data_IF_676282349594
#
_entry.id   IF_676282349594
#
_cell.length_a   1.000
_cell.length_b   1.000
_cell.length_c   1.000
_cell.angle_alpha   90.00
_cell.angle_beta   90.00
_cell.angle_gamma   90.00
#
_symmetry.space_group_name_H-M   'P 1'
#
loop_
_entity.id
_entity.type
_entity.pdbx_description
1 polymer ?
#
# COMPACT_ATOMS: atom_id res chain seq x y z
N UNK A 1 -31.74 -51.19 -56.71
CA UNK A 1 -31.99 -52.11 -55.66
C UNK A 1 -30.34 -52.21 -55.08
N UNK A 2 -30.52 -50.99 -53.66
CA UNK A 2 -29.86 -51.54 -52.71
C UNK A 2 -28.20 -51.33 -52.42
N UNK A 3 -27.20 -49.97 -52.08
CA UNK A 3 -26.69 -50.13 -50.55
C UNK A 3 -26.61 -48.39 -50.37
N UNK A 4 -27.44 -47.93 -49.43
CA UNK A 4 -27.35 -47.43 -48.33
C UNK A 4 -26.07 -48.24 -46.85
N UNK A 5 -25.21 -47.62 -47.32
CA UNK A 5 -23.89 -47.46 -46.26
C UNK A 5 -23.60 -46.74 -45.53
N UNK A 6 -24.63 -46.71 -44.61
CA UNK A 6 -23.73 -46.37 -42.83
C UNK A 6 -22.57 -45.74 -43.10
N UNK A 7 -22.81 -44.03 -42.95
CA UNK A 7 -21.36 -43.30 -42.31
C UNK A 7 -22.33 -41.97 -41.75
N UNK A 8 -22.78 -42.45 -40.19
CA UNK A 8 -23.12 -41.88 -38.83
C UNK A 8 -22.82 -42.85 -37.47
N UNK A 9 -21.30 -42.92 -37.08
CA UNK A 9 -20.74 -43.14 -36.04
C UNK A 9 -19.41 -43.17 -35.52
N UNK A 10 -18.86 -41.67 -36.40
CA UNK A 10 -17.30 -41.50 -35.94
C UNK A 10 -17.16 -39.73 -36.12
N UNK A 11 -18.10 -39.17 -35.47
CA UNK A 11 -17.74 -37.64 -34.93
C UNK A 11 -18.35 -37.76 -33.86
N UNK A 12 -17.89 -37.83 -32.74
CA UNK A 12 -18.67 -37.66 -31.48
C UNK A 12 -17.55 -37.86 -30.23
N UNK A 13 -16.37 -37.63 -30.47
CA UNK A 13 -15.48 -37.51 -29.00
C UNK A 13 -14.46 -37.35 -29.10
N UNK A 14 -13.98 -35.93 -30.25
CA UNK A 14 -12.59 -35.00 -29.81
C UNK A 14 -13.44 -33.89 -29.78
N UNK A 15 -13.95 -33.22 -29.10
CA UNK A 15 -14.11 -31.86 -28.82
C UNK A 15 -14.68 -31.52 -26.92
N UNK A 16 -14.41 -32.36 -25.97
CA UNK A 16 -14.29 -31.62 -24.65
C UNK A 16 -13.43 -32.24 -23.95
N UNK A 17 -12.33 -31.04 -24.37
CA UNK A 17 -11.16 -31.06 -23.55
C UNK A 17 -9.93 -29.55 -24.08
N UNK A 18 -10.64 -29.23 -24.76
CA UNK A 18 -9.24 -27.25 -24.64
C UNK A 18 -9.91 -26.32 -24.58
N UNK A 19 -11.38 -26.36 -24.44
CA UNK A 19 -12.14 -24.90 -23.67
C UNK A 19 -11.64 -24.63 -22.53
N UNK A 20 -11.90 -25.64 -21.27
CA UNK A 20 -11.86 -24.92 -20.20
C UNK A 20 -9.97 -24.37 -20.00
N UNK A 21 -8.89 -24.63 -20.67
CA UNK A 21 -7.39 -24.22 -20.45
C UNK A 21 -7.36 -22.94 -21.10
N UNK A 22 -7.69 -23.01 -22.19
CA UNK A 22 -7.66 -21.73 -23.18
C UNK A 22 -8.11 -20.33 -21.99
N UNK A 23 -9.52 -20.87 -21.90
CA UNK A 23 -10.30 -19.49 -20.67
C UNK A 23 -9.80 -19.60 -19.69
N UNK A 24 -9.36 -20.25 -18.94
CA UNK A 24 -8.84 -20.25 -17.40
C UNK A 24 -7.10 -19.41 -17.56
N UNK A 25 -6.46 -20.19 -19.17
CA UNK A 25 -5.25 -18.75 -18.86
C UNK A 25 -5.26 -17.60 -19.87
N UNK A 26 -6.48 -17.42 -20.43
CA UNK A 26 -6.97 -16.21 -21.18
C UNK A 26 -7.18 -15.26 -19.59
N UNK A 27 -8.13 -15.86 -18.66
CA UNK A 27 -8.62 -15.01 -17.38
C UNK A 27 -7.24 -14.67 -16.40
N UNK A 28 -6.03 -15.75 -16.37
CA UNK A 28 -5.01 -15.30 -15.83
C UNK A 28 -3.95 -14.41 -16.31
N UNK A 29 -3.88 -14.59 -17.54
CA UNK A 29 -3.12 -13.60 -18.46
C UNK A 29 -3.84 -12.30 -18.42
N UNK A 30 -4.84 -11.98 -18.72
CA UNK A 30 -5.73 -10.91 -18.27
C UNK A 30 -5.82 -10.45 -16.61
N UNK A 31 -5.34 -10.69 -15.57
CA UNK A 31 -5.46 -11.29 -14.86
C UNK A 31 -4.25 -9.78 -14.20
N UNK A 32 -2.99 -11.02 -15.27
CA UNK A 32 -1.26 -10.58 -15.07
C UNK A 32 -1.46 -8.98 -15.35
N UNK A 33 -1.97 -8.91 -16.53
CA UNK A 33 -1.88 -7.79 -17.71
C UNK A 33 -2.33 -6.26 -16.80
N UNK A 34 -3.57 -6.68 -16.22
CA UNK A 34 -4.05 -5.68 -15.19
C UNK A 34 -3.50 -5.38 -14.09
N UNK A 35 -2.94 -6.40 -13.11
CA UNK A 35 -1.47 -6.25 -12.44
C UNK A 35 -0.53 -5.31 -12.77
N UNK A 36 0.00 -5.24 -13.87
CA UNK A 36 1.41 -4.33 -14.79
C UNK A 36 1.16 -3.20 -15.02
N UNK A 37 -0.33 -3.17 -15.31
CA UNK A 37 -1.36 -1.42 -15.66
C UNK A 37 -1.98 -1.16 -14.66
N UNK A 38 -1.60 -0.78 -13.59
CA UNK A 38 -2.92 -0.07 -12.41
C UNK A 38 -3.35 1.14 -13.31
N UNK A 39 -4.70 1.91 -12.39
CA UNK A 39 -5.13 2.88 -13.35
C UNK A 39 -5.44 3.08 -15.05
N UNK A 40 -4.83 2.21 -16.15
CA UNK A 40 -4.77 2.48 -17.33
C UNK A 40 -6.28 2.82 -17.67
N UNK A 41 -6.02 4.48 -18.38
CA UNK A 41 -7.11 5.08 -18.40
C UNK A 41 -8.24 5.80 -18.08
N UNK A 42 -7.74 5.77 -16.79
CA UNK A 42 -8.43 6.00 -15.52
C UNK A 42 -7.78 7.14 -14.78
N UNK A 43 -8.33 8.30 -14.63
CA UNK A 43 -8.13 9.81 -14.62
C UNK A 43 -8.20 9.53 -12.71
N UNK A 44 -7.19 9.99 -11.91
CA UNK A 44 -7.40 10.21 -10.57
C UNK A 44 -8.52 11.51 -9.96
N UNK A 45 -9.63 11.15 -9.45
CA UNK A 45 -11.09 12.21 -9.10
C UNK A 45 -10.24 12.96 -8.59
N UNK A 46 -11.26 14.50 -8.40
CA UNK A 46 -10.23 15.32 -7.75
C UNK A 46 -11.10 15.12 -6.15
N UNK A 47 -11.84 14.58 -5.90
CA UNK A 47 -12.16 14.09 -4.70
C UNK A 47 -11.38 12.66 -4.23
N UNK A 48 -10.65 12.00 -4.69
CA UNK A 48 -9.77 11.18 -4.32
C UNK A 48 -8.57 11.78 -3.07
N UNK A 49 -9.02 10.62 -1.76
CA UNK A 49 -7.93 11.09 -0.87
C UNK A 49 -7.93 9.55 -0.31
N UNK A 50 -7.23 9.56 0.99
CA UNK A 50 -6.31 8.93 1.87
C UNK A 50 -7.51 8.22 2.87
N UNK A 51 -7.47 6.56 2.89
CA UNK A 51 -8.21 6.15 3.86
C UNK A 51 -7.38 5.19 4.29
N UNK A 52 -8.10 4.55 5.51
CA UNK A 52 -6.62 2.88 6.24
C UNK A 52 -7.69 1.97 6.24
N UNK A 53 -7.83 1.06 5.30
CA UNK A 53 -8.49 -0.53 5.48
C UNK A 53 -7.52 -1.18 6.19
N UNK A 54 -8.46 -1.82 7.20
CA UNK A 54 -7.72 -3.07 8.28
C UNK A 54 -7.94 -4.53 7.46
N UNK A 55 -7.17 -5.44 7.29
CA UNK A 55 -7.00 -6.20 6.72
C UNK A 55 -6.66 -7.74 7.62
N UNK A 56 -6.24 -8.64 7.16
CA UNK A 56 -6.01 -9.74 7.74
C UNK A 56 -4.25 -10.02 7.72
N UNK A 57 -3.49 -9.73 8.73
CA UNK A 57 -1.87 -10.22 8.62
C UNK A 57 -1.54 -11.00 7.75
N UNK A 58 -0.39 -10.28 7.20
CA UNK A 58 0.31 -10.98 6.23
C UNK A 58 -0.62 -11.25 4.69
N UNK A 59 -1.59 -10.90 4.40
CA UNK A 59 -2.88 -10.59 3.66
C UNK A 59 -2.55 -9.24 2.27
N UNK A 60 -2.20 -8.73 3.11
CA UNK A 60 -1.98 -7.17 2.81
C UNK A 60 -1.77 -6.33 1.22
N UNK A 61 -0.99 -6.98 0.88
CA UNK A 61 -0.88 -6.87 -0.97
C UNK A 61 -1.73 -8.00 -1.75
N UNK A 62 -1.99 -9.05 -1.21
CA UNK A 62 -3.09 -9.69 -2.25
C UNK A 62 -4.30 -9.37 -2.59
N UNK A 63 -4.46 -8.98 -0.58
CA UNK A 63 -5.43 -8.05 -0.47
C UNK A 63 -5.93 -6.83 -1.40
N UNK A 64 -5.27 -5.81 -0.91
CA UNK A 64 -5.24 -4.61 -2.01
C UNK A 64 -4.69 -4.80 -3.78
N UNK A 65 -4.38 -6.09 -4.11
CA UNK A 65 -4.40 -5.90 -5.53
C UNK A 65 -5.72 -6.35 -6.25
N UNK A 66 -6.52 -7.46 -5.04
CA UNK A 66 -7.48 -7.47 -5.53
C UNK A 66 -8.54 -6.71 -5.70
N UNK A 67 -8.75 -5.50 -4.57
CA UNK A 67 -9.45 -4.05 -4.38
C UNK A 67 -9.12 -3.51 -5.84
N UNK A 68 -7.73 -3.38 -5.81
CA UNK A 68 -7.53 -2.71 -7.54
C UNK A 68 -8.09 -3.18 -8.41
N UNK A 69 -7.93 -4.68 -8.92
CA UNK A 69 -8.34 -5.13 -9.88
C UNK A 69 -10.02 -5.17 -9.74
N UNK A 70 -10.85 -5.37 -9.11
CA UNK A 70 -12.27 -4.86 -8.99
C UNK A 70 -12.45 -3.86 -8.80
N UNK A 71 -11.78 -2.55 -8.90
CA UNK A 71 -12.25 -1.73 -8.67
C UNK A 71 -11.75 -0.80 -10.28
N UNK A 72 -10.56 -1.15 -11.15
CA UNK A 72 -10.20 -0.99 -12.31
C UNK A 72 -11.26 -1.13 -13.24
N UNK A 73 -11.76 -2.76 -13.14
CA UNK A 73 -12.93 -3.48 -14.15
C UNK A 73 -14.28 -2.87 -13.73
N UNK A 74 -14.67 -2.50 -12.78
CA UNK A 74 -15.44 -0.88 -12.35
C UNK A 74 -15.42 -0.13 -13.04
N UNK A 75 -14.39 0.17 -13.89
CA UNK A 75 -13.54 1.58 -14.31
C UNK A 75 -14.06 2.65 -12.88
N UNK A 76 -13.08 1.82 -12.05
CA UNK A 76 -12.89 3.39 -10.86
C UNK A 76 -11.60 3.61 -10.44
N UNK A 77 -11.13 4.55 -10.49
CA UNK A 77 -9.93 4.61 -10.06
C UNK A 77 -9.12 4.20 -8.79
N UNK A 78 -8.05 4.05 -8.50
CA UNK A 78 -7.94 3.06 -7.14
C UNK A 78 -6.44 2.82 -7.20
N UNK A 79 -5.46 3.53 -5.53
CA UNK A 79 -4.22 3.19 -5.68
C UNK A 79 -4.28 3.27 -4.68
N UNK A 80 -3.20 2.53 -4.09
CA UNK A 80 -2.89 2.47 -2.26
C UNK A 80 -0.74 2.11 -2.22
N UNK A 81 -1.22 2.03 -1.02
CA UNK A 81 0.35 1.69 -0.59
C UNK A 81 0.25 1.03 0.78
N UNK A 82 1.12 0.44 0.81
CA UNK A 82 1.36 -0.72 2.15
C UNK A 82 3.12 -0.42 2.44
N UNK A 83 3.12 0.44 3.80
CA UNK A 83 4.39 0.41 3.90
C UNK A 83 5.07 -0.81 4.28
N UNK A 84 6.73 -0.49 3.76
CA UNK A 84 7.27 -1.35 3.78
C UNK A 84 8.69 -0.68 4.00
N UNK A 85 9.80 -1.50 4.70
CA UNK A 85 11.17 -1.06 5.42
C UNK A 85 11.98 -1.85 4.48
N UNK A 86 13.32 -1.85 3.99
CA UNK A 86 14.50 -2.73 3.71
C UNK A 86 15.21 -3.08 5.12
N UNK A 87 15.02 -4.17 5.18
CA UNK A 87 16.23 -4.75 6.24
C UNK A 87 17.12 -5.68 5.66
N UNK A 88 18.75 -5.92 6.31
CA UNK A 88 19.66 -5.70 5.96
C UNK A 88 20.27 -6.85 6.52
N UNK A 89 19.81 -8.41 6.28
CA UNK A 89 19.74 -9.84 7.63
C UNK A 89 21.45 -10.59 6.86
N UNK A 90 22.24 -11.06 7.72
CA UNK A 90 23.22 -11.54 7.09
C UNK A 90 22.65 -13.58 6.78
N UNK A 91 22.59 -13.63 5.88
CA UNK A 91 22.28 -15.31 5.26
C UNK A 91 23.12 -16.36 5.86
N UNK A 92 22.15 -16.67 6.48
CA UNK A 92 23.16 -18.19 7.93
C UNK A 92 23.63 -19.39 6.59
N UNK A 93 22.94 -19.48 5.55
CA UNK A 93 23.46 -19.98 4.77
C UNK A 93 24.87 -19.98 3.68
N UNK A 94 25.10 -18.60 3.10
CA UNK A 94 25.70 -18.46 2.24
C UNK A 94 27.04 -17.58 3.17
N UNK A 95 26.49 -17.42 4.10
CA UNK A 95 27.29 -15.53 4.86
C UNK A 95 27.16 -14.62 4.03
N UNK A 96 26.27 -13.96 3.02
CA UNK A 96 26.51 -13.04 2.63
C UNK A 96 25.41 -12.30 3.36
N UNK A 97 25.62 -10.87 3.10
CA UNK A 97 24.39 -9.60 3.56
C UNK A 97 23.50 -9.72 2.38
N UNK A 98 22.07 -9.83 2.67
CA UNK A 98 20.95 -9.77 1.69
C UNK A 98 19.94 -8.93 2.32
N UNK A 99 19.16 -8.07 1.70
CA UNK A 99 18.37 -6.97 1.69
C UNK A 99 16.85 -7.99 0.85
N UNK A 100 16.33 -7.74 2.11
CA UNK A 100 14.43 -7.97 2.57
C UNK A 100 13.93 -7.07 2.38
N UNK A 101 12.80 -7.10 1.57
CA UNK A 101 11.48 -6.06 2.54
C UNK A 101 10.58 -6.50 3.25
N UNK A 102 10.24 -5.66 4.37
CA UNK A 102 9.61 -6.24 5.79
C UNK A 102 8.31 -5.11 5.50
N UNK A 103 7.20 -5.93 5.87
CA UNK A 103 5.73 -4.96 6.57
C UNK A 103 6.28 -3.70 7.84
N UNK A 104 6.29 -2.56 7.57
CA UNK A 104 6.57 -1.77 8.53
C UNK A 104 5.26 -1.67 9.54
N UNK A 105 4.27 -1.39 8.96
CA UNK A 105 3.05 -2.04 9.78
C UNK A 105 2.31 -2.86 9.16
N UNK A 106 1.81 -3.78 9.90
CA UNK A 106 1.16 -5.00 9.51
C UNK A 106 -0.26 -4.63 9.51
N UNK A 107 -1.36 -5.18 9.12
CA UNK A 107 -2.41 -5.46 9.10
C UNK A 107 -2.95 -3.93 7.90
N UNK A 108 -2.56 -3.52 7.93
CA UNK A 108 -2.58 -2.01 7.08
C UNK A 108 -2.61 -1.95 5.66
N UNK A 109 -3.93 -1.19 4.58
CA UNK A 109 -3.80 -1.18 3.59
C UNK A 109 -3.95 0.61 3.82
N UNK A 110 -2.93 1.24 3.43
CA UNK A 110 -3.52 3.04 2.67
C UNK A 110 -4.32 3.42 1.23
N UNK A 111 -5.17 3.12 1.29
CA UNK A 111 -5.94 2.89 0.33
C UNK A 111 -6.33 4.64 -0.20
N UNK A 112 -6.29 4.89 -1.48
CA UNK A 112 -5.69 5.97 -2.19
C UNK A 112 -7.49 6.26 -3.19
N UNK A 113 -8.50 6.67 -2.65
CA UNK A 113 -10.14 6.59 -3.65
C UNK A 113 -10.60 7.73 -3.35
N UNK A 114 -11.85 8.01 -3.95
CA UNK A 114 -12.81 8.68 -4.35
C UNK A 114 -13.83 8.85 -2.78
N UNK A 115 -14.31 9.27 -2.24
CA UNK A 115 -15.05 9.26 -1.06
C UNK A 115 -16.61 8.17 -1.19
N UNK A 116 -17.20 8.92 -2.11
CA UNK A 116 -17.91 7.86 -2.95
C UNK A 116 -17.94 6.09 -2.74
N UNK A 117 -16.56 5.97 -2.95
CA UNK A 117 -16.51 4.50 -3.50
C UNK A 117 -15.99 3.82 -2.21
N UNK A 118 -15.74 4.47 -1.35
CA UNK A 118 -15.46 3.58 0.34
C UNK A 118 -16.18 2.54 0.20
N UNK A 119 -17.31 2.77 0.10
CA UNK A 119 -18.23 1.74 0.54
C UNK A 119 -18.07 0.55 -0.05
N UNK A 120 -17.20 0.21 -1.37
CA UNK A 120 -17.10 -0.78 -2.37
C UNK A 120 -16.10 -1.77 -1.59
N UNK A 121 -15.06 -0.86 -0.75
CA UNK A 121 -13.89 -1.75 0.13
C UNK A 121 -14.11 -1.79 1.68
N UNK A 122 -15.08 -0.99 1.90
CA UNK A 122 -15.25 -1.25 3.76
C UNK A 122 -16.69 -2.23 3.47
N UNK A 123 -17.51 -2.76 2.35
CA UNK A 123 -17.90 -3.71 2.71
C UNK A 123 -17.45 -5.38 1.96
N UNK A 124 -16.15 -5.65 1.34
CA UNK A 124 -15.59 -6.41 1.38
C UNK A 124 -15.17 -7.50 2.51
N UNK A 125 -15.69 -9.04 2.16
CA UNK A 125 -15.53 -9.97 3.06
C UNK A 125 -14.19 -9.90 4.13
N UNK A 126 -12.76 -9.77 3.22
CA UNK A 126 -11.82 -9.83 3.55
C UNK A 126 -11.23 -8.21 3.83
N UNK A 127 -11.84 -7.33 4.11
CA UNK A 127 -11.36 -6.25 5.00
C UNK A 127 -12.54 -5.80 6.53
N UNK A 128 -11.32 -6.30 7.25
CA UNK A 128 -12.25 -5.96 8.52
C UNK A 128 -13.23 -4.82 9.47
N UNK A 129 -12.14 -3.62 8.98
CA UNK A 129 -12.86 -2.20 8.52
C UNK A 129 -12.30 -1.03 8.41
N UNK A 130 -12.73 0.08 7.62
CA UNK A 130 -12.42 1.19 7.72
C UNK A 130 -12.00 2.04 9.00
N UNK A 131 -10.65 2.71 8.85
CA UNK A 131 -10.50 3.42 10.18
C UNK A 131 -11.32 4.56 9.96
N UNK A 132 -11.99 4.57 11.21
CA UNK A 132 -12.74 6.11 11.62
C UNK A 132 -11.80 6.56 13.04
N UNK A 133 -12.63 7.97 12.87
CA UNK A 133 -12.15 8.90 13.94
C UNK A 133 -12.87 8.65 15.50
N UNK A 134 -11.84 8.57 16.17
CA UNK A 134 -12.38 8.16 17.83
C UNK A 134 -13.76 8.52 18.17
N UNK A 135 -15.16 7.91 18.68
CA UNK A 135 -16.23 8.36 18.83
C UNK A 135 -17.04 8.28 18.19
N UNK A 136 -16.30 8.56 16.32
CA UNK A 136 -17.77 9.25 15.34
C UNK A 136 -18.11 7.87 14.21
N UNK A 137 -18.32 7.44 14.02
CA UNK A 137 -18.67 6.84 12.36
C UNK A 137 -17.63 7.38 11.48
N UNK A 138 -17.85 8.77 11.64
CA UNK A 138 -17.24 9.29 9.90
C UNK A 138 -15.47 8.13 10.02
N UNK A 139 -14.98 7.59 8.57
CA UNK A 139 -14.15 7.38 7.92
C UNK A 139 -13.10 8.55 8.16
N UNK A 140 -11.95 7.91 8.70
CA UNK A 140 -11.10 9.13 8.57
C UNK A 140 -10.15 9.33 7.35
N UNK A 141 -9.68 10.16 6.83
CA UNK A 141 -9.25 10.95 5.97
C UNK A 141 -7.95 11.08 6.16
N UNK A 142 -6.74 11.09 5.44
CA UNK A 142 -5.72 11.11 6.25
C UNK A 142 -5.20 12.17 5.17
N UNK A 143 -4.83 13.47 5.35
CA UNK A 143 -4.29 14.97 4.32
C UNK A 143 -3.06 14.30 3.68
N UNK A 144 -3.32 14.56 2.57
CA UNK A 144 -1.88 14.39 1.20
C UNK A 144 -0.55 14.74 1.56
N UNK A 145 -0.54 16.14 2.35
CA UNK A 145 0.58 16.47 3.22
C UNK A 145 1.28 15.81 4.46
N UNK A 146 0.01 14.80 5.57
CA UNK A 146 0.56 13.67 5.92
C UNK A 146 1.14 12.61 5.58
N UNK A 147 0.53 12.25 4.68
CA UNK A 147 0.73 10.79 4.20
C UNK A 147 2.14 10.65 2.97
N UNK A 148 2.29 11.91 2.89
CA UNK A 148 3.58 12.24 1.83
C UNK A 148 4.74 11.94 2.70
N UNK A 149 4.67 13.14 3.80
CA UNK A 149 5.80 13.22 5.15
C UNK A 149 5.88 11.77 5.43
N UNK A 150 5.19 10.77 5.64
CA UNK A 150 5.16 9.58 6.91
C UNK A 150 5.96 8.52 5.37
N UNK A 151 5.36 8.40 4.25
CA UNK A 151 6.16 7.55 3.63
C UNK A 151 7.48 8.42 3.40
N UNK A 152 7.91 9.54 2.64
CA UNK A 152 9.50 9.80 3.07
C UNK A 152 9.89 9.24 4.64
N UNK A 153 9.94 9.02 5.31
CA UNK A 153 9.86 8.65 6.82
C UNK A 153 10.34 7.38 6.46
N UNK A 154 9.19 6.40 5.98
CA UNK A 154 9.06 4.83 5.78
C UNK A 154 10.21 4.47 4.99
N UNK A 155 9.86 5.08 3.75
CA UNK A 155 10.60 4.93 2.39
C UNK A 155 12.27 5.16 2.45
N UNK A 156 12.52 6.08 3.54
CA UNK A 156 14.04 6.58 3.32
C UNK A 156 15.04 5.27 3.89
N UNK A 157 15.98 4.84 2.81
CA UNK A 157 17.00 3.92 2.77
C UNK A 157 18.61 4.08 3.67
N UNK A 158 18.57 5.22 3.99
CA UNK A 158 19.98 5.86 4.71
C UNK A 158 20.02 5.51 5.79
N UNK A 159 18.87 5.70 7.06
CA UNK A 159 18.58 5.50 8.16
C UNK A 159 17.76 4.54 8.68
N UNK A 160 17.86 4.14 9.60
CA UNK A 160 16.79 3.01 10.13
C UNK A 160 15.67 4.07 10.47
N UNK A 161 14.54 3.11 10.36
CA UNK A 161 13.11 4.18 10.79
C UNK A 161 12.29 3.05 11.98
N UNK A 162 11.48 3.88 13.04
CA UNK A 162 11.71 2.77 13.52
C UNK A 162 10.34 3.18 13.87
N UNK A 163 9.49 2.37 13.69
CA UNK A 163 7.79 2.25 14.46
C UNK A 163 7.64 3.14 15.60
N UNK A 164 6.64 3.86 16.36
CA UNK A 164 6.85 4.54 17.74
C UNK A 164 4.89 4.45 17.56
N UNK A 165 4.99 4.68 19.04
CA UNK A 165 3.18 4.52 19.56
C UNK A 165 2.83 5.91 19.04
N UNK A 166 1.55 5.68 18.92
CA UNK A 166 0.57 7.41 18.74
C UNK A 166 -0.11 7.83 20.43
N UNK A 167 -0.38 8.64 20.40
CA UNK A 167 0.62 10.24 19.68
C UNK A 167 2.09 10.06 20.08
N UNK A 168 2.76 10.59 19.08
CA UNK A 168 4.07 11.38 19.36
C UNK A 168 4.08 12.10 20.46
N UNK A 169 5.10 12.39 21.27
CA UNK A 169 5.79 13.59 21.83
C UNK A 169 5.93 14.70 20.92
N UNK A 170 5.22 15.67 20.94
CA UNK A 170 5.27 17.10 20.25
C UNK A 170 6.25 17.78 20.91
N UNK A 171 7.42 18.45 19.98
CA UNK A 171 8.32 19.32 20.34
C UNK A 171 8.33 20.55 19.33
N UNK A 172 9.68 20.97 18.91
CA UNK A 172 9.62 21.66 18.07
C UNK A 172 9.41 21.44 16.82
N UNK A 173 8.84 22.11 15.40
CA UNK A 173 8.54 21.84 14.29
C UNK A 173 9.83 22.37 13.70
N UNK A 174 10.25 21.12 12.92
CA UNK A 174 11.34 21.80 12.07
C UNK A 174 11.31 21.02 10.49
N UNK A 175 12.12 21.56 9.73
CA UNK A 175 11.91 21.29 8.36
C UNK A 175 13.47 20.70 7.81
N UNK A 176 13.63 19.74 7.07
CA UNK A 176 15.13 19.13 6.76
C UNK A 176 15.09 19.78 5.82
N UNK A 177 16.88 20.23 5.58
CA UNK A 177 16.97 21.44 5.19
C UNK A 177 18.15 20.88 3.98
N UNK A 178 18.65 19.20 4.24
CA UNK A 178 19.43 18.59 3.10
C UNK A 178 19.10 16.78 3.60
N UNK A 179 19.91 16.00 2.04
CA UNK A 179 19.57 14.77 2.63
C UNK A 179 18.47 13.99 1.91
N UNK A 180 18.24 12.63 1.49
CA UNK A 180 17.02 12.24 0.78
C UNK A 180 15.69 12.98 1.61
N UNK A 181 15.71 13.14 2.70
CA UNK A 181 14.53 13.75 3.11
C UNK A 181 14.09 15.35 3.28
N UNK A 182 15.21 16.05 2.42
CA UNK A 182 15.09 17.66 2.25
C UNK A 182 13.77 18.13 2.05
N UNK A 183 13.26 18.68 2.62
CA UNK A 183 11.81 19.67 2.66
C UNK A 183 10.61 18.76 3.71
N UNK A 184 11.02 17.47 4.39
CA UNK A 184 10.00 17.32 5.30
C UNK A 184 10.04 18.05 6.42
N UNK A 185 8.75 17.95 6.94
CA UNK A 185 8.14 18.40 8.09
C UNK A 185 8.02 17.43 8.83
N UNK A 186 8.42 17.58 10.22
CA UNK A 186 8.47 16.90 11.49
C UNK A 186 8.23 17.40 12.62
N UNK A 187 8.26 16.94 14.08
CA UNK A 187 8.55 17.20 14.83
C UNK A 187 9.48 16.36 15.70
N UNK A 188 10.65 17.46 16.62
CA UNK A 188 11.71 17.27 17.84
C UNK A 188 11.05 16.39 18.46
N UNK A 189 11.23 14.80 18.89
CA UNK A 189 11.42 14.25 19.82
C UNK A 189 12.09 13.94 20.86
N UNK A 190 13.65 14.10 20.73
CA UNK A 190 14.25 14.05 21.72
C UNK A 190 15.89 14.58 20.80
N UNK A 191 16.96 15.21 21.53
CA UNK A 191 18.09 15.09 21.04
C UNK A 191 19.10 14.60 21.88
N UNK A 192 20.26 13.56 20.93
CA UNK A 192 21.12 13.05 21.76
C UNK A 192 22.23 12.95 20.98
N UNK A 193 23.01 14.76 21.47
CA UNK A 193 24.41 15.24 21.54
C UNK A 193 24.20 15.93 20.06
N UNK A 194 24.87 15.46 19.05
CA UNK A 194 24.98 16.30 17.61
C UNK A 194 23.65 15.64 16.84
N UNK A 195 22.62 14.45 17.11
CA UNK A 195 21.88 14.17 16.39
C UNK A 195 20.46 14.68 17.04
N UNK A 196 19.28 14.42 16.59
CA UNK A 196 17.84 14.59 16.62
C UNK A 196 17.38 13.71 16.58
N UNK A 197 15.95 13.01 17.17
CA UNK A 197 15.04 12.38 17.04
C UNK A 197 13.82 12.96 16.30
N UNK A 198 13.70 13.11 15.08
CA UNK A 198 12.51 13.90 14.40
C UNK A 198 11.62 12.31 14.50
N UNK A 199 10.22 12.49 14.49
CA UNK A 199 9.26 12.42 14.39
C UNK A 199 7.89 12.59 13.24
N UNK A 200 7.49 11.60 12.67
CA UNK A 200 6.23 11.98 11.92
C UNK A 200 4.88 11.01 12.32
N UNK A 201 3.77 11.79 12.31
CA UNK A 201 2.46 10.61 12.69
C UNK A 201 1.70 10.60 11.65
N UNK A 202 0.90 9.80 11.47
CA UNK A 202 -0.93 9.69 11.36
C UNK A 202 -1.23 9.12 12.72
N UNK A 203 -2.51 9.85 12.46
CA UNK A 203 -3.27 9.63 13.88
C UNK A 203 -3.93 8.44 13.82
N UNK A 204 -3.75 7.88 15.33
CA UNK A 204 -5.08 6.80 15.50
C UNK A 204 -4.16 5.49 14.59
N UNK A 205 -3.19 5.62 13.85
CA UNK A 205 -1.92 4.56 13.39
C UNK A 205 -0.88 4.40 13.79
N UNK A 206 -0.01 5.12 13.64
CA UNK A 206 1.78 5.04 14.45
C UNK A 206 2.29 6.75 13.55
N UNK A 207 3.38 5.93 14.76
CA UNK A 207 4.60 7.11 14.26
C UNK A 207 5.21 6.16 13.60
N UNK A 208 6.43 7.48 13.07
CA UNK A 208 7.34 6.75 12.46
C UNK A 208 8.64 8.08 13.07
N UNK A 209 9.76 7.19 13.39
CA UNK A 209 10.68 8.16 14.10
C UNK A 209 12.11 7.89 13.29
N UNK A 210 12.76 9.14 12.97
CA UNK A 210 14.16 8.58 12.79
C UNK A 210 15.33 9.73 12.88
N UNK A 211 16.31 9.15 13.06
CA UNK A 211 17.56 9.65 13.92
C UNK A 211 18.25 11.00 12.74
N UNK A 212 18.51 12.08 12.51
CA UNK A 212 18.95 12.78 12.08
C UNK A 212 19.94 13.73 12.62
N UNK A 213 21.04 14.61 11.69
CA UNK A 213 22.18 15.68 12.31
C UNK A 213 21.13 16.50 12.53
N UNK A 214 21.63 17.30 13.70
CA UNK A 214 21.12 18.53 13.79
C UNK A 214 21.08 19.63 13.03
N UNK A 215 22.37 19.64 12.63
CA UNK A 215 23.15 20.91 11.46
C UNK A 215 21.86 21.15 10.57
N UNK A 216 21.42 19.75 10.15
CA UNK A 216 20.22 19.66 8.65
C UNK A 216 18.69 20.07 9.08
N UNK A 217 18.83 20.42 10.51
CA UNK A 217 17.68 20.90 10.70
C UNK A 217 17.13 22.04 10.94
N UNK A 218 16.37 22.91 10.14
CA UNK A 218 15.54 24.43 10.32
C UNK A 218 14.17 24.57 11.30
N UNK A 219 14.59 25.48 12.15
CA UNK A 219 12.81 25.76 12.76
C UNK A 219 12.29 26.33 11.87
N UNK A 220 10.78 25.66 12.11
CA UNK A 220 9.36 26.24 11.95
C UNK A 220 8.84 27.19 12.31
N UNK A 221 8.62 28.15 11.86
CA UNK A 221 7.62 28.58 13.20
C UNK A 221 6.07 28.67 12.84
N UNK A 222 5.29 27.72 13.67
CA UNK A 222 4.06 27.46 13.68
C UNK A 222 3.10 28.78 13.75
N UNK A 223 2.53 29.57 12.53
CA UNK A 223 1.53 30.74 12.46
C UNK A 223 0.17 30.25 13.45
#
# INVERSE_FOLDING_TARGET
>A
MMKETNIQSQVTSTIAGDDGEAVANSEETAKKLTLQMPNEGLEKPADAGWYVAVVRVNCETRIADSIRINLNYNHIWFDYWIPKVKVVYLDKRSNKRRVKEKLFLSTFIFCNVSQRQLDKIRFRSDVYKMLTMPGQRKIYQIPDQVIANYRYFVENDEEPVTAAPVPLKKGIKVRVTAGSMKGVEAYVQCYNGKKAVIGSEIKYISGATHTISRNLLEVVEED
#
